data_IF_391079379221
#
_entry.id   IF_391079379221
#
_cell.length_a   1.000
_cell.length_b   1.000
_cell.length_c   1.000
_cell.angle_alpha   90.00
_cell.angle_beta   90.00
_cell.angle_gamma   90.00
#
_symmetry.space_group_name_H-M   'P 1'
#
loop_
_entity.id
_entity.type
_entity.pdbx_description
1 polymer ?
#
# COMPACT_ATOMS: atom_id res chain seq x y z
N UNK A 1 3.99 -30.44 -3.84
CA UNK A 1 2.72 -28.95 -3.56
C UNK A 1 2.30 -28.92 -5.29
N UNK A 2 1.21 -28.88 -5.30
CA UNK A 2 0.43 -28.37 -6.64
C UNK A 2 1.02 -27.39 -7.04
N UNK A 3 0.75 -26.74 -8.50
CA UNK A 3 1.70 -25.95 -9.14
C UNK A 3 1.04 -24.49 -9.03
N UNK A 4 -0.21 -24.60 -8.82
CA UNK A 4 -1.22 -23.83 -8.72
C UNK A 4 -1.19 -23.10 -7.32
N UNK A 5 -0.64 -23.80 -6.09
CA UNK A 5 -0.49 -23.17 -4.67
C UNK A 5 0.31 -22.29 -4.46
N UNK A 6 1.59 -22.14 -5.31
CA UNK A 6 2.62 -21.13 -4.80
C UNK A 6 2.29 -19.74 -5.11
N UNK A 7 1.24 -19.77 -6.39
CA UNK A 7 1.29 -18.33 -6.97
C UNK A 7 -0.56 -17.47 -5.98
N UNK A 8 -1.05 -18.79 -5.57
CA UNK A 8 -2.25 -18.37 -4.76
C UNK A 8 -1.74 -17.67 -3.26
N UNK A 9 -0.53 -18.27 -2.68
CA UNK A 9 -0.05 -17.89 -1.86
C UNK A 9 0.75 -16.70 -1.85
N UNK A 10 1.63 -16.71 -2.57
CA UNK A 10 1.92 -15.52 -3.19
C UNK A 10 0.63 -13.96 -3.58
N UNK A 11 -0.06 -14.14 -3.73
CA UNK A 11 -0.88 -13.18 -3.65
C UNK A 11 -1.51 -13.15 -2.84
N UNK A 12 -1.94 -13.99 -1.48
CA UNK A 12 -2.43 -13.89 0.09
C UNK A 12 -1.58 -13.16 0.62
N UNK A 13 -0.01 -13.31 0.28
CA UNK A 13 0.69 -12.55 1.51
C UNK A 13 1.29 -11.28 0.62
N UNK A 14 1.07 -10.97 -0.64
CA UNK A 14 0.97 -9.52 -1.17
C UNK A 14 -0.07 -8.70 -1.01
N UNK A 15 -1.75 -9.56 -0.70
CA UNK A 15 -2.53 -8.46 -0.84
C UNK A 15 -2.27 -8.26 1.00
N UNK A 16 -2.14 -8.85 1.82
CA UNK A 16 -1.87 -8.86 3.16
C UNK A 16 -0.92 -8.15 3.83
N UNK A 17 0.35 -8.52 3.20
CA UNK A 17 1.34 -7.72 3.67
C UNK A 17 2.12 -6.34 3.03
N UNK A 18 1.87 -6.71 1.87
CA UNK A 18 2.36 -5.79 0.57
C UNK A 18 1.31 -4.80 0.60
N UNK A 19 -0.28 -5.07 0.67
CA UNK A 19 -1.29 -4.03 0.83
C UNK A 19 -1.73 -3.13 2.22
N UNK A 20 -0.80 -3.55 3.37
CA UNK A 20 -0.78 -2.81 4.51
C UNK A 20 0.26 -1.94 4.40
N UNK A 21 1.43 -2.72 3.93
CA UNK A 21 2.79 -1.65 3.26
C UNK A 21 2.35 -0.57 2.79
N UNK A 22 1.84 -0.77 1.65
CA UNK A 22 1.28 0.39 0.83
C UNK A 22 0.18 1.26 1.40
N UNK A 23 -0.61 0.92 2.10
CA UNK A 23 -1.94 1.24 2.88
C UNK A 23 -1.20 2.28 3.94
N UNK A 24 -0.41 2.20 4.57
CA UNK A 24 0.30 2.74 5.70
C UNK A 24 1.24 3.62 5.38
N UNK A 25 1.89 3.54 3.58
CA UNK A 25 2.53 4.60 3.27
C UNK A 25 2.16 5.62 2.68
N UNK A 26 1.13 5.32 1.83
CA UNK A 26 0.01 6.16 1.20
C UNK A 26 -0.50 7.19 2.78
N UNK A 27 -0.93 6.85 3.80
CA UNK A 27 -1.77 7.18 4.90
C UNK A 27 -0.36 7.95 5.51
N UNK A 28 0.50 7.84 5.41
CA UNK A 28 1.75 8.65 5.90
C UNK A 28 1.87 9.87 4.62
N UNK A 29 1.91 9.64 3.20
CA UNK A 29 2.29 10.43 2.03
C UNK A 29 1.32 11.80 2.41
N UNK A 30 -0.67 11.09 3.24
CA UNK A 30 -1.24 12.25 2.56
C UNK A 30 -1.13 12.85 3.93
N UNK A 31 -0.94 12.26 4.93
CA UNK A 31 -0.46 12.80 6.45
C UNK A 31 0.72 14.28 6.00
N UNK A 32 1.61 13.82 5.41
CA UNK A 32 2.65 14.89 5.32
C UNK A 32 2.38 15.80 4.06
N UNK A 33 2.01 15.33 2.98
CA UNK A 33 1.28 16.98 1.88
C UNK A 33 0.25 17.37 2.27
N UNK A 34 -0.79 16.85 3.19
CA UNK A 34 -2.28 17.95 3.27
C UNK A 34 -1.56 18.70 3.85
N UNK A 35 -2.32 20.47 3.92
CA UNK A 35 -1.66 21.36 4.07
C UNK A 35 -3.06 22.19 5.42
N UNK A 36 -3.19 21.45 5.83
CA UNK A 36 -4.15 20.93 7.37
C UNK A 36 -3.92 20.99 8.43
N UNK A 37 -4.03 21.22 9.36
CA UNK A 37 -3.34 20.69 11.28
C UNK A 37 -2.90 19.28 10.80
N UNK A 38 -1.89 19.13 12.17
CA UNK A 38 -1.20 17.75 11.63
C UNK A 38 -2.07 16.91 12.33
N UNK A 39 -3.17 17.20 13.10
CA UNK A 39 -4.19 15.73 13.73
C UNK A 39 -4.99 15.88 12.87
N UNK A 40 -5.32 16.36 12.25
CA UNK A 40 -6.48 15.92 10.98
C UNK A 40 -6.05 15.61 9.48
N UNK A 41 -4.82 16.00 9.32
CA UNK A 41 -3.81 15.31 8.25
C UNK A 41 -3.72 14.34 8.23
N UNK A 42 -3.77 13.80 9.65
CA UNK A 42 -3.20 12.12 10.42
C UNK A 42 -4.23 11.43 9.87
N UNK A 43 -5.54 12.26 10.54
CA UNK A 43 -7.35 11.30 11.00
C UNK A 43 -7.73 11.16 9.25
N UNK A 44 -7.27 11.89 8.00
CA UNK A 44 -7.54 11.60 6.60
C UNK A 44 -6.78 10.60 6.00
N UNK A 45 -5.43 10.55 6.43
CA UNK A 45 -4.33 9.81 6.48
C UNK A 45 -4.94 8.28 6.80
N UNK A 46 -5.10 7.97 8.42
CA UNK A 46 -5.89 6.65 8.58
C UNK A 46 -7.56 6.51 7.79
N UNK A 47 -8.14 7.14 7.85
CA UNK A 47 -9.88 7.01 7.15
C UNK A 47 -9.21 6.36 5.29
N UNK A 48 -8.25 7.32 4.45
CA UNK A 48 -8.24 6.87 3.29
C UNK A 48 -7.08 5.52 3.13
N UNK A 49 -6.52 5.57 3.88
CA UNK A 49 -5.78 4.09 4.27
C UNK A 49 -6.77 2.15 4.11
N UNK A 50 -7.65 2.59 4.81
CA UNK A 50 -8.30 1.53 4.53
C UNK A 50 -9.04 1.20 3.03
N UNK A 51 -9.82 2.19 2.48
CA UNK A 51 -9.81 2.27 0.90
C UNK A 51 -8.83 1.94 0.67
N UNK A 52 -7.68 1.99 0.59
CA UNK A 52 -6.38 1.81 -0.13
C UNK A 52 -6.16 0.39 0.06
N UNK A 53 -6.26 -0.04 1.56
CA UNK A 53 -5.73 -1.16 1.29
C UNK A 53 -7.02 -2.52 0.93
N UNK A 54 -8.29 -1.88 1.07
CA UNK A 54 -9.24 -2.51 0.22
C UNK A 54 -9.09 -2.77 -1.35
N UNK A 55 -8.77 -2.05 -1.86
CA UNK A 55 -8.65 -2.12 -3.63
C UNK A 55 -7.75 -2.76 -3.68
N UNK A 56 -6.22 -2.46 -2.88
CA UNK A 56 -5.20 -3.52 -2.80
C UNK A 56 -5.50 -5.03 -2.67
N UNK A 57 -6.41 -4.99 -1.37
CA UNK A 57 -6.81 -6.53 -1.52
C UNK A 57 -7.54 -7.11 -2.96
N UNK A 58 -8.62 -6.35 -3.27
CA UNK A 58 -9.38 -6.55 -4.68
C UNK A 58 -8.70 -6.90 -5.77
N UNK A 59 -7.94 -5.80 -5.63
CA UNK A 59 -7.00 -6.02 -7.24
C UNK A 59 -5.91 -7.33 -7.17
N UNK A 60 -5.41 -7.58 -6.08
CA UNK A 60 -4.72 -8.99 -5.76
C UNK A 60 -5.39 -10.02 -6.36
N UNK A 61 -6.75 -10.34 -6.39
CA UNK A 61 -7.63 -11.01 -6.67
C UNK A 61 -8.22 -11.17 -8.04
N UNK A 62 -8.24 -9.92 -8.36
CA UNK A 62 -8.63 -9.59 -9.74
C UNK A 62 -8.16 -9.84 -10.85
N UNK A 63 -6.78 -9.66 -10.80
CA UNK A 63 -5.62 -10.06 -12.08
C UNK A 63 -5.16 -12.04 -12.27
N UNK A 64 -4.70 -12.54 -13.55
CA UNK A 64 -4.26 -13.42 -14.01
C UNK A 64 -2.89 -13.63 -13.46
N UNK A 65 -2.35 -12.56 -13.07
CA UNK A 65 -0.97 -12.76 -13.30
C UNK A 65 -0.35 -12.14 -11.99
N UNK A 66 -0.25 -12.92 -10.91
CA UNK A 66 0.77 -12.62 -9.49
C UNK A 66 1.51 -11.44 -9.52
N UNK A 67 2.67 -11.98 -10.80
CA UNK A 67 3.73 -10.49 -10.66
C UNK A 67 3.14 -9.04 -11.18
N UNK A 68 2.18 -8.68 -11.58
CA UNK A 68 1.77 -7.75 -12.18
C UNK A 68 1.17 -7.39 -10.60
N UNK A 69 0.55 -7.63 -10.03
CA UNK A 69 0.00 -7.28 -8.60
C UNK A 69 0.99 -7.23 -7.56
N UNK A 70 2.18 -7.79 -7.66
CA UNK A 70 3.34 -7.95 -6.61
C UNK A 70 4.60 -6.54 -6.92
N UNK A 71 4.31 -6.69 -8.41
CA UNK A 71 5.45 -5.54 -8.80
C UNK A 71 4.59 -3.62 -8.52
N UNK A 72 3.07 -3.99 -8.57
CA UNK A 72 2.19 -2.73 -8.01
C UNK A 72 2.48 -2.37 -6.81
N UNK A 73 2.24 -3.31 -6.01
CA UNK A 73 1.69 -3.41 -4.80
C UNK A 73 3.35 -2.91 -4.11
N UNK A 74 3.91 -4.06 -3.90
CA UNK A 74 5.62 -3.70 -3.56
C UNK A 74 6.63 -2.60 -4.38
N UNK A 75 6.08 -2.28 -5.64
CA UNK A 75 6.87 -1.54 -6.19
C UNK A 75 6.48 -0.23 -5.44
N UNK A 76 4.94 0.38 -5.52
CA UNK A 76 4.37 1.49 -5.27
C UNK A 76 4.70 1.76 -4.05
N UNK A 77 4.61 0.84 -2.92
CA UNK A 77 4.96 1.10 -1.41
C UNK A 77 6.34 1.23 -1.49
N UNK A 78 7.70 0.95 -2.20
CA UNK A 78 9.08 1.12 -2.30
C UNK A 78 9.16 3.06 -2.91
N UNK A 79 8.24 2.86 -3.87
CA UNK A 79 8.11 4.31 -4.92
C UNK A 79 8.15 5.45 -3.77
N UNK A 80 6.85 4.92 -2.66
CA UNK A 80 5.79 6.20 -1.75
C UNK A 80 7.34 6.07 -0.62
N UNK A 81 7.76 5.03 -0.03
CA UNK A 81 8.85 5.33 0.96
C UNK A 81 9.60 5.77 0.88
N UNK A 82 10.55 5.66 -0.73
CA UNK A 82 10.72 6.33 -1.27
C UNK A 82 11.05 7.82 -1.20
N UNK A 83 10.04 8.20 -1.39
CA UNK A 83 9.34 10.07 -1.71
C UNK A 83 9.22 10.16 -0.31
N UNK A 84 8.58 9.53 0.69
CA UNK A 84 8.79 10.46 2.00
C UNK A 84 10.24 9.78 2.90
N UNK A 85 10.66 9.03 2.26
CA UNK A 85 12.90 9.26 2.99
C UNK A 85 12.75 10.79 1.97
N UNK A 86 13.15 11.30 0.87
CA UNK A 86 13.08 12.10 0.54
C UNK A 86 12.51 13.54 1.14
N UNK A 87 11.07 13.62 1.72
CA UNK A 87 10.02 15.01 1.80
C UNK A 87 10.96 15.10 3.21
N UNK A 88 11.66 13.82 4.24
CA UNK A 88 11.86 14.27 5.68
C UNK A 88 10.79 13.84 6.76
N UNK A 89 11.16 14.18 7.56
CA UNK A 89 10.12 13.84 8.72
C UNK A 89 9.53 15.42 8.39
N UNK A 90 8.27 15.55 8.52
CA UNK A 90 7.05 16.93 8.85
C UNK A 90 7.47 17.14 10.49
N UNK A 91 7.83 18.43 10.75
CA UNK A 91 7.99 18.90 12.29
C UNK A 91 6.91 18.66 12.76
#
# INVERSE_FOLDING_TARGET
>A
MRPAVVPMIARIGTALVGGYVLASAVATLIARLLPVDRAEATSWGMILSFLVYAIAALWSFHGPRVMRVMLGIWGGSAAIGLALALLGVRP
#
